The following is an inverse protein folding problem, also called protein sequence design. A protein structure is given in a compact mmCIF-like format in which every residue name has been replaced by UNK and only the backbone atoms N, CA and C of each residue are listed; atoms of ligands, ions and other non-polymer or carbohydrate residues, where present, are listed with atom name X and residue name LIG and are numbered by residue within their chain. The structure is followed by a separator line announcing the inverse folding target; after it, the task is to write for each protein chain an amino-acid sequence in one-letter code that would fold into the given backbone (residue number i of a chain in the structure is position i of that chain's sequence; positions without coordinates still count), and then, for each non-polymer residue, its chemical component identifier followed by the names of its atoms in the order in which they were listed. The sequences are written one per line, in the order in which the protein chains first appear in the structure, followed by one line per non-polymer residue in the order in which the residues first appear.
data_IF_179143363502
#
_entry.id   IF_179143363502
#
_cell.length_a   1.000
_cell.length_b   1.000
_cell.length_c   1.000
_cell.angle_alpha   90.00
_cell.angle_beta   90.00
_cell.angle_gamma   90.00
#
_symmetry.space_group_name_H-M   'P 1'
#
loop_
_entity.id
_entity.type
_entity.pdbx_description
1 polymer ?
#
# COMPACT_ATOMS: atom_id res chain seq x y z
N UNK A 1 -39.19 73.89 27.11
CA UNK A 1 -38.52 72.89 25.94
C UNK A 1 -37.51 73.00 26.62
N UNK A 2 -37.64 71.33 27.59
CA UNK A 2 -36.12 70.69 27.95
C UNK A 2 -36.12 69.49 27.27
N UNK A 3 -34.39 69.52 26.47
CA UNK A 3 -34.74 68.46 25.43
C UNK A 3 -33.58 67.84 26.13
N UNK A 4 -33.67 66.80 27.00
CA UNK A 4 -33.37 65.64 27.86
C UNK A 4 -32.26 64.60 26.28
N UNK A 5 -30.85 64.87 26.69
CA UNK A 5 -30.31 64.06 25.82
C UNK A 5 -29.49 63.08 26.49
N UNK A 6 -30.51 61.53 26.31
CA UNK A 6 -30.21 60.14 26.79
C UNK A 6 -28.66 59.82 26.29
N UNK A 7 -27.69 59.99 27.00
CA UNK A 7 -26.08 59.61 27.02
C UNK A 7 -26.80 57.99 26.61
N UNK A 8 -26.41 57.18 25.32
CA UNK A 8 -26.21 55.14 25.62
C UNK A 8 -24.48 55.76 25.85
N UNK A 9 -24.60 55.27 27.13
CA UNK A 9 -23.80 54.82 27.85
C UNK A 9 -23.41 52.81 27.10
N UNK A 10 -22.72 53.08 26.07
CA UNK A 10 -22.28 51.90 25.42
C UNK A 10 -21.13 50.47 26.44
N UNK A 11 -22.24 49.76 26.83
CA UNK A 11 -21.78 48.45 27.70
C UNK A 11 -20.30 48.37 27.68
N UNK A 12 -19.64 48.69 29.06
CA UNK A 12 -18.44 48.60 29.00
C UNK A 12 -17.63 47.24 28.21
N UNK A 13 -16.78 47.21 27.33
CA UNK A 13 -16.38 46.25 26.98
C UNK A 13 -15.20 45.29 27.89
N UNK A 14 -16.08 44.65 28.46
CA UNK A 14 -15.70 43.61 29.46
C UNK A 14 -13.89 43.16 28.81
N UNK A 15 -12.97 43.31 29.83
CA UNK A 15 -11.34 43.03 29.32
C UNK A 15 -11.01 41.66 29.95
N UNK A 16 -11.17 41.14 28.49
CA UNK A 16 -10.27 39.55 28.84
C UNK A 16 -9.65 39.79 29.73
N UNK A 17 -10.18 38.37 31.09
CA UNK A 17 -9.40 38.48 32.16
C UNK A 17 -8.26 37.15 32.18
N UNK A 18 -7.26 37.48 32.72
CA UNK A 18 -5.81 36.65 32.48
C UNK A 18 -5.68 34.91 33.13
N UNK A 19 -7.04 35.07 33.67
CA UNK A 19 -7.26 33.54 33.74
C UNK A 19 -7.70 32.70 32.52
N UNK A 20 -8.43 34.00 31.64
CA UNK A 20 -9.40 33.13 30.69
C UNK A 20 -8.19 33.51 29.30
N UNK A 21 -7.43 34.23 29.31
CA UNK A 21 -6.11 33.88 28.17
C UNK A 21 -5.11 32.74 28.89
N UNK A 22 -5.04 32.60 30.22
CA UNK A 22 -4.10 31.27 30.57
C UNK A 22 -5.10 30.01 29.76
N UNK A 23 -6.23 29.76 30.29
CA UNK A 23 -6.94 28.85 29.93
C UNK A 23 -7.00 28.64 28.22
N UNK A 24 -7.37 29.49 27.43
CA UNK A 24 -7.14 29.82 26.32
C UNK A 24 -5.89 29.05 25.57
N UNK A 25 -4.27 29.38 25.94
CA UNK A 25 -3.77 29.22 25.51
C UNK A 25 -3.40 27.36 26.05
N UNK A 26 -3.86 26.91 26.68
CA UNK A 26 -4.19 25.45 26.99
C UNK A 26 -4.62 24.69 26.29
N UNK A 27 -5.79 25.34 26.01
CA UNK A 27 -6.66 24.59 25.17
C UNK A 27 -6.09 24.48 23.68
N UNK A 28 -5.73 26.06 23.41
CA UNK A 28 -5.16 25.84 21.86
C UNK A 28 -3.89 24.68 21.90
N UNK A 29 -2.97 24.91 23.12
CA UNK A 29 -1.49 23.79 22.98
C UNK A 29 -2.06 22.53 23.08
N UNK A 30 -3.05 22.00 23.61
CA UNK A 30 -3.66 20.59 23.66
C UNK A 30 -4.04 20.40 22.38
N UNK A 31 -4.85 21.44 21.49
CA UNK A 31 -5.29 21.04 20.65
C UNK A 31 -4.63 21.09 19.39
N UNK A 32 -3.23 21.99 19.35
CA UNK A 32 -2.39 21.86 18.28
C UNK A 32 -1.69 19.97 18.09
N UNK A 33 -0.93 20.03 19.30
CA UNK A 33 -0.68 18.78 19.53
C UNK A 33 -1.51 17.54 19.16
N UNK A 34 -2.77 17.23 19.20
CA UNK A 34 -3.57 16.61 18.29
C UNK A 34 -3.66 16.29 16.74
N UNK A 35 -3.86 17.77 16.48
CA UNK A 35 -3.88 17.86 15.58
C UNK A 35 -2.28 17.54 14.34
N UNK A 36 -0.82 17.99 15.24
CA UNK A 36 0.05 17.10 14.81
C UNK A 36 0.21 15.51 14.73
N UNK A 37 -0.32 15.23 15.65
CA UNK A 37 -0.25 13.86 15.60
C UNK A 37 -0.91 12.76 14.69
N UNK A 38 -2.29 13.59 14.61
CA UNK A 38 -3.33 13.49 13.23
C UNK A 38 -2.71 13.47 12.10
N UNK A 39 -1.69 14.35 11.88
CA UNK A 39 -1.28 14.91 10.54
C UNK A 39 -0.03 13.49 10.46
N UNK A 40 1.01 13.23 11.42
CA UNK A 40 1.94 12.19 11.42
C UNK A 40 1.53 10.66 11.55
N UNK A 41 0.31 10.34 11.47
CA UNK A 41 -0.61 9.47 11.45
C UNK A 41 -0.60 9.26 10.15
N UNK A 42 -1.87 10.08 10.02
CA UNK A 42 -2.36 9.96 8.25
C UNK A 42 -0.94 9.88 7.04
N UNK A 43 0.01 10.68 7.40
CA UNK A 43 1.13 10.09 6.43
C UNK A 43 1.61 9.12 6.37
N UNK A 44 1.88 8.19 7.28
CA UNK A 44 2.21 7.08 7.61
C UNK A 44 1.71 6.40 7.09
N UNK A 45 0.25 6.47 7.37
CA UNK A 45 -1.14 5.51 6.59
C UNK A 45 -1.00 5.92 5.02
N UNK A 46 -0.75 6.83 4.38
CA UNK A 46 -0.82 6.93 3.09
C UNK A 46 0.53 6.49 2.71
N UNK A 47 1.57 6.50 3.16
CA UNK A 47 2.82 6.25 2.47
C UNK A 47 3.02 4.23 2.02
N UNK A 48 1.81 3.96 3.62
CA UNK A 48 1.97 2.16 3.47
C UNK A 48 0.96 2.13 2.39
N UNK A 49 0.03 2.65 2.17
CA UNK A 49 -1.19 2.74 0.82
C UNK A 49 -0.56 2.87 -0.72
N UNK A 50 0.52 3.98 -0.65
CA UNK A 50 1.46 4.01 -1.89
C UNK A 50 2.64 2.64 -2.04
N UNK A 51 2.89 2.65 -1.20
CA UNK A 51 3.86 0.93 -1.14
C UNK A 51 2.78 -0.40 -1.66
N UNK A 52 1.85 -0.40 -1.07
CA UNK A 52 0.55 -1.26 -1.43
C UNK A 52 0.20 -1.23 -2.93
N UNK A 53 -0.05 0.09 -3.25
CA UNK A 53 -0.65 -0.14 -4.31
C UNK A 53 0.36 -0.10 -5.48
N UNK A 54 2.16 0.71 -6.04
CA UNK A 54 2.90 0.26 -6.29
C UNK A 54 3.14 -1.49 -6.45
N UNK A 55 3.31 -1.71 -4.68
CA UNK A 55 3.19 -3.50 -5.52
C UNK A 55 2.45 -4.43 -5.58
N UNK A 56 1.17 -4.11 -5.86
CA UNK A 56 -0.22 -4.32 -6.75
C UNK A 56 0.28 -4.36 -8.25
N UNK A 57 0.81 -3.05 -8.80
CA UNK A 57 1.01 -2.98 -10.36
C UNK A 57 1.92 -3.45 -10.78
N UNK A 58 2.84 -3.72 -9.91
CA UNK A 58 4.58 -4.80 -10.30
C UNK A 58 3.80 -6.23 -10.33
N UNK A 59 3.03 -6.42 -9.23
CA UNK A 59 2.35 -7.73 -8.95
C UNK A 59 1.63 -8.13 -11.19
N UNK A 60 0.66 -7.36 -10.64
CA UNK A 60 -0.19 -6.99 -12.22
C UNK A 60 0.75 -7.15 -13.57
N UNK A 61 1.55 -6.23 -13.60
CA UNK A 61 2.46 -6.23 -14.50
C UNK A 61 3.55 -7.79 -14.65
N UNK A 62 3.62 -8.26 -13.93
CA UNK A 62 4.47 -9.35 -13.82
C UNK A 62 3.78 -10.38 -14.01
N UNK A 63 2.29 -10.88 -13.35
CA UNK A 63 1.56 -11.32 -13.86
C UNK A 63 0.88 -11.27 -15.66
N UNK A 64 0.92 -10.22 -15.96
CA UNK A 64 0.50 -9.94 -17.32
C UNK A 64 1.62 -10.58 -18.35
N UNK A 65 2.77 -10.36 -17.82
CA UNK A 65 4.28 -10.90 -18.54
C UNK A 65 3.94 -12.36 -18.77
N UNK A 66 3.59 -13.28 -17.87
CA UNK A 66 3.93 -14.77 -17.56
C UNK A 66 2.61 -15.41 -18.20
N UNK A 67 1.53 -14.39 -18.94
CA UNK A 67 0.46 -15.01 -19.07
C UNK A 67 0.95 -14.63 -20.88
N UNK A 68 1.15 -13.77 -21.28
CA UNK A 68 1.75 -13.53 -22.46
C UNK A 68 2.66 -15.07 -23.04
N UNK A 69 3.80 -15.32 -21.94
CA UNK A 69 4.53 -16.25 -22.25
C UNK A 69 4.12 -17.85 -22.46
N UNK A 70 3.71 -17.52 -20.89
CA UNK A 70 2.26 -19.03 -21.47
C UNK A 70 1.79 -19.02 -22.85
N UNK A 71 1.07 -17.39 -23.23
CA UNK A 71 0.22 -17.61 -24.67
C UNK A 71 1.35 -18.26 -25.82
N UNK A 72 2.40 -18.10 -25.63
CA UNK A 72 3.55 -18.17 -26.89
C UNK A 72 4.07 -19.66 -27.02
N UNK A 73 3.51 -20.28 -26.01
CA UNK A 73 3.56 -22.04 -25.70
C UNK A 73 4.95 -22.03 -25.80
N UNK A 74 5.69 -21.30 -25.72
CA UNK A 74 7.71 -21.45 -25.75
C UNK A 74 7.83 -21.67 -24.58
N UNK A 75 7.34 -21.91 -23.43
CA UNK A 75 7.77 -22.35 -22.03
C UNK A 75 8.99 -23.22 -22.12
N UNK A 76 10.31 -22.55 -21.57
CA UNK A 76 11.15 -23.67 -20.92
C UNK A 76 10.73 -24.50 -19.57
N UNK A 77 11.66 -25.78 -20.00
CA UNK A 77 11.40 -26.87 -18.90
C UNK A 77 11.57 -25.88 -17.21
N UNK A 78 12.63 -24.80 -17.52
CA UNK A 78 12.76 -24.46 -16.04
C UNK A 78 11.47 -23.40 -16.00
N UNK A 79 10.95 -22.77 -16.77
CA UNK A 79 9.88 -21.60 -16.18
C UNK A 79 9.00 -22.34 -16.31
N UNK A 80 8.53 -23.65 -16.55
CA UNK A 80 7.51 -24.36 -16.20
C UNK A 80 7.44 -25.09 -14.51
N UNK A 81 8.64 -24.92 -14.18
CA UNK A 81 9.36 -25.25 -12.55
C UNK A 81 8.73 -24.25 -11.60
N UNK A 82 8.16 -22.90 -12.28
CA UNK A 82 8.33 -21.76 -11.09
C UNK A 82 9.50 -21.38 -10.56
N UNK A 83 9.41 -20.35 -10.32
CA UNK A 83 10.35 -19.10 -9.71
C UNK A 83 10.33 -19.55 -7.96
N UNK A 84 11.12 -20.30 -7.57
CA UNK A 84 11.56 -20.67 -5.80
C UNK A 84 12.58 -19.67 -5.41
N UNK A 85 12.97 -18.75 -6.27
CA UNK A 85 14.11 -17.90 -5.72
C UNK A 85 13.78 -16.20 -5.53
N UNK A 86 12.69 -15.99 -6.48
CA UNK A 86 11.92 -14.74 -7.07
C UNK A 86 12.83 -13.60 -7.39
N UNK A 87 12.54 -12.88 -8.37
CA UNK A 87 12.80 -11.68 -8.68
C UNK A 87 13.11 -10.31 -7.87
N UNK A 88 14.08 -9.97 -7.51
CA UNK A 88 13.96 -8.98 -6.88
C UNK A 88 13.74 -7.26 -7.41
N UNK A 89 12.96 -6.76 -6.87
CA UNK A 89 12.72 -5.44 -7.62
C UNK A 89 12.39 -3.94 -6.42
N UNK A 90 12.65 -3.01 -6.91
CA UNK A 90 12.29 -2.07 -5.60
C UNK A 90 11.20 -0.86 -6.17
N UNK A 91 10.12 -1.34 -5.03
CA UNK A 91 8.87 -0.35 -4.76
C UNK A 91 9.14 0.98 -4.68
N UNK A 92 9.75 1.43 -4.17
CA UNK A 92 10.40 2.53 -3.57
C UNK A 92 11.74 2.85 -3.53
N UNK A 93 12.00 4.39 -4.17
CA UNK A 93 13.82 4.58 -4.30
C UNK A 93 14.39 3.74 -5.54
N UNK A 94 15.65 3.70 -5.64
CA UNK A 94 16.83 2.68 -6.13
C UNK A 94 17.90 2.22 -5.62
N UNK A 95 18.56 1.49 -6.39
CA UNK A 95 19.94 0.94 -5.90
C UNK A 95 20.71 2.31 -5.34
N UNK A 96 21.21 1.72 -3.79
CA UNK A 96 22.21 3.32 -3.25
C UNK A 96 21.52 4.54 -3.15
N UNK A 97 20.27 4.60 -2.91
CA UNK A 97 19.06 5.61 -1.93
C UNK A 97 19.08 5.37 -0.63
N UNK A 98 18.65 6.09 0.47
CA UNK A 98 19.02 6.26 1.56
C UNK A 98 17.40 5.27 2.50
N UNK A 99 16.52 5.59 1.59
CA UNK A 99 15.03 5.08 1.64
C UNK A 99 14.76 4.32 0.70
N UNK A 100 15.03 2.57 0.47
CA UNK A 100 14.69 1.85 -0.35
C UNK A 100 13.64 0.97 0.14
N UNK A 101 12.70 0.42 -0.35
CA UNK A 101 11.79 -0.81 -0.10
C UNK A 101 12.37 -1.82 -1.09
N UNK A 102 12.77 -2.48 -0.85
CA UNK A 102 12.67 -4.08 -1.73
C UNK A 102 11.70 -4.82 -1.81
N UNK A 103 11.14 -5.53 -2.73
CA UNK A 103 10.53 -6.86 -2.72
C UNK A 103 10.99 -7.68 -3.87
N UNK A 104 10.24 -8.68 -3.32
CA UNK A 104 11.06 -9.89 -4.35
C UNK A 104 9.53 -10.66 -4.79
N UNK A 105 9.16 -10.93 -6.51
CA UNK A 105 8.26 -11.46 -7.03
C UNK A 105 8.36 -12.64 -7.28
N UNK A 106 7.13 -13.80 -7.68
CA UNK A 106 7.13 -15.20 -7.45
C UNK A 106 5.96 -15.39 -8.62
N UNK A 107 6.17 -16.72 -8.92
CA UNK A 107 5.68 -17.55 -9.79
C UNK A 107 5.41 -18.80 -9.77
N UNK A 108 4.33 -19.41 -9.37
CA UNK A 108 4.23 -20.69 -9.59
C UNK A 108 2.90 -21.38 -11.23
N UNK A 109 3.61 -22.80 -11.57
CA UNK A 109 2.84 -22.53 -12.69
C UNK A 109 2.46 -24.13 -12.30
N UNK A 110 0.96 -24.15 -12.78
CA UNK A 110 0.28 -25.79 -11.88
C UNK A 110 -0.41 -26.19 -13.08
N UNK A 111 0.21 -27.45 -13.69
CA UNK A 111 -0.86 -27.90 -15.02
C UNK A 111 -2.30 -28.32 -14.28
N UNK A 112 -2.84 -28.08 -14.79
CA UNK A 112 -4.39 -28.78 -14.34
C UNK A 112 -4.80 -29.54 -15.35
N UNK A 113 -5.14 -30.81 -14.53
CA UNK A 113 -5.69 -32.24 -15.66
C UNK A 113 -7.00 -31.91 -15.97
N UNK A 114 -6.99 -31.48 -17.25
CA UNK A 114 -8.69 -31.59 -17.15
C UNK A 114 -9.26 -33.21 -17.25
N UNK A 115 -10.25 -33.76 -16.41
CA UNK A 115 -10.70 -34.80 -16.22
C UNK A 115 -11.24 -35.47 -17.31
N UNK A 116 -12.17 -34.48 -18.45
CA UNK A 116 -12.95 -34.68 -19.69
C UNK A 116 -12.00 -34.71 -20.88
N UNK A 117 -10.38 -35.13 -20.89
CA UNK A 117 -10.30 -34.77 -21.73
C UNK A 117 -10.35 -36.26 -22.37
N UNK A 118 -11.48 -36.42 -23.08
CA UNK A 118 -11.59 -37.74 -24.47
C UNK A 118 -11.35 -37.26 -25.29
N UNK A 119 -9.76 -36.90 -25.60
CA UNK A 119 -9.55 -37.65 -26.44
C UNK A 119 -8.75 -36.64 -27.63
N UNK A 120 -9.24 -35.50 -27.78
CA UNK A 120 -8.57 -34.46 -28.91
C UNK A 120 -8.32 -32.93 -28.69
N UNK A 121 -8.02 -32.26 -27.41
CA UNK A 121 -7.96 -30.90 -27.15
C UNK A 121 -6.25 -30.81 -27.26
N UNK A 122 -5.33 -30.41 -27.91
CA UNK A 122 -3.65 -29.69 -27.98
C UNK A 122 -4.17 -28.74 -26.94
N UNK A 123 -5.05 -28.37 -26.12
CA UNK A 123 -5.00 -27.35 -24.72
C UNK A 123 -4.83 -28.09 -23.36
N UNK A 124 -3.53 -27.26 -23.01
CA UNK A 124 -2.79 -27.45 -22.19
C UNK A 124 -3.68 -26.38 -21.00
N UNK A 125 -3.93 -26.61 -19.66
CA UNK A 125 -4.28 -25.54 -19.25
C UNK A 125 -3.53 -25.36 -17.57
N UNK A 126 -2.95 -24.31 -17.44
CA UNK A 126 -2.31 -24.17 -16.26
C UNK A 126 -3.24 -23.35 -15.46
N UNK A 127 -2.86 -23.25 -13.83
CA UNK A 127 -3.52 -22.42 -13.22
C UNK A 127 -1.89 -21.09 -13.21
N UNK A 128 -1.80 -20.32 -13.28
CA UNK A 128 -0.34 -18.85 -12.99
C UNK A 128 -0.20 -18.93 -11.35
N UNK A 129 -0.26 -18.71 -10.43
CA UNK A 129 -0.13 -17.96 -9.30
C UNK A 129 1.17 -17.01 -9.15
N UNK A 130 0.81 -16.12 -9.01
CA UNK A 130 1.89 -14.95 -8.95
C UNK A 130 1.64 -13.98 -7.10
N UNK A 131 2.68 -13.87 -6.46
CA UNK A 131 2.64 -13.27 -5.61
C UNK A 131 4.21 -12.32 -5.17
N UNK A 132 3.93 -11.16 -4.15
CA UNK A 132 4.65 -10.13 -4.31
C UNK A 132 4.92 -10.51 -2.94
N UNK A 133 6.44 -10.19 -2.21
CA UNK A 133 6.70 -10.17 -0.93
C UNK A 133 7.55 -8.96 -0.68
N UNK A 134 7.11 -8.30 0.62
CA UNK A 134 8.11 -7.12 1.08
C UNK A 134 7.60 -6.81 2.36
N UNK A 135 8.91 -5.98 2.93
CA UNK A 135 9.24 -5.59 4.22
C UNK A 135 8.60 -4.02 4.28
N UNK A 136 7.53 -3.87 5.28
CA UNK A 136 7.48 -2.23 5.11
C UNK A 136 7.98 -1.69 6.70
N UNK A 137 9.12 -0.78 6.67
CA UNK A 137 9.70 -0.68 7.73
C UNK A 137 8.86 0.71 8.42
N UNK A 138 7.92 1.45 8.45
CA UNK A 138 6.92 2.45 8.67
C UNK A 138 5.60 1.81 8.77
N UNK A 139 5.17 0.96 8.84
CA UNK A 139 4.12 0.19 9.38
C UNK A 139 3.88 -0.03 10.75
N UNK A 140 5.26 -0.17 11.44
CA UNK A 140 4.61 -0.66 12.30
C UNK A 140 5.95 0.66 13.36
N UNK A 141 5.47 1.28 14.54
CA UNK A 141 6.28 2.26 15.34
C UNK A 141 7.80 1.09 16.10
N UNK A 142 9.11 1.31 16.47
CA UNK A 142 10.12 -0.16 15.82
C UNK A 142 9.79 -0.07 17.56
N UNK A 143 9.35 -1.21 17.74
CA UNK A 143 8.86 -1.71 19.67
C UNK A 143 10.49 -3.10 19.14
N UNK A 144 11.15 -2.48 20.36
CA UNK A 144 12.96 -3.59 20.51
C UNK A 144 12.69 -4.63 19.93
N UNK A 145 11.34 -5.15 20.03
CA UNK A 145 11.34 -7.07 19.50
C UNK A 145 10.18 -7.65 18.05
N UNK A 146 9.45 -6.14 17.48
CA UNK A 146 9.28 -6.43 16.25
C UNK A 146 10.26 -6.68 15.48
N UNK A 147 10.44 -7.70 15.10
CA UNK A 147 10.57 -8.16 13.57
C UNK A 147 9.89 -7.53 12.43
N UNK A 148 10.92 -7.28 11.33
CA UNK A 148 10.17 -6.59 10.02
C UNK A 148 8.73 -7.56 9.66
N UNK A 149 7.35 -6.57 9.78
CA UNK A 149 6.59 -7.47 9.26
C UNK A 149 6.50 -7.69 7.49
N UNK A 150 6.59 -8.87 7.44
CA UNK A 150 6.87 -9.17 5.85
C UNK A 150 4.97 -8.98 5.52
N UNK A 151 4.80 -8.26 4.16
CA UNK A 151 3.34 -8.34 3.86
C UNK A 151 3.41 -9.09 2.53
N UNK A 152 3.06 -9.87 2.13
CA UNK A 152 2.33 -10.50 1.22
C UNK A 152 1.19 -10.36 0.15
N UNK A 153 1.38 -10.10 -1.10
CA UNK A 153 -0.19 -10.33 -1.75
C UNK A 153 0.13 -11.46 -2.59
N UNK A 154 -0.96 -11.85 -3.51
CA UNK A 154 -1.05 -13.15 -4.09
C UNK A 154 -2.12 -12.97 -4.99
N UNK A 155 -1.90 -13.51 -6.32
CA UNK A 155 -3.26 -13.43 -7.57
C UNK A 155 -2.58 -14.69 -8.37
N UNK A 156 -3.77 -15.24 -8.47
CA UNK A 156 -3.89 -16.34 -9.33
C UNK A 156 -4.85 -16.02 -10.57
N UNK A 157 -4.58 -17.05 -11.42
CA UNK A 157 -5.52 -16.75 -12.86
C UNK A 157 -5.22 -17.91 -13.42
N UNK A 158 -6.46 -18.75 -14.14
CA UNK A 158 -5.97 -19.89 -15.48
C UNK A 158 -6.34 -19.71 -16.42
N UNK A 159 -4.86 -20.00 -17.21
CA UNK A 159 -4.77 -19.89 -18.51
C UNK A 159 -4.74 -21.44 -19.43
N UNK A 160 -5.11 -21.01 -21.06
CA UNK A 160 -4.73 -21.99 -21.42
C UNK A 160 -3.58 -21.70 -22.74
N UNK A 161 -2.69 -22.79 -22.87
CA UNK A 161 -1.74 -22.94 -23.95
C UNK A 161 -2.40 -23.18 -25.50
N UNK A 162 -2.08 -22.35 -26.03
CA UNK A 162 -1.88 -23.07 -28.05
C UNK A 162 -0.85 -23.48 -28.14
N UNK A 163 -1.00 -24.94 -28.24
CA UNK A 163 -0.03 -25.73 -29.39
C UNK A 163 -0.02 -25.59 -30.66
N UNK A 164 0.58 -24.25 -31.58
CA UNK A 164 0.22 -24.17 -32.31
C UNK A 164 1.87 -24.63 -33.55
#
# INVERSE_FOLDING_TARGET
MSCSLKSNLNPAAKGVGFIEVMTATVIISISCIGLLMGIVHARSELHALEVKERATEELLNYMEYWKGRIADGNLSPSERAGDPDGDEIYLVGSQGQRYTIKAKLYYDLKRLNNWNDYGTSDFRRYELECWIKWNDFFATPPSRNAGSVEKERRISTVMTEFEI
#
